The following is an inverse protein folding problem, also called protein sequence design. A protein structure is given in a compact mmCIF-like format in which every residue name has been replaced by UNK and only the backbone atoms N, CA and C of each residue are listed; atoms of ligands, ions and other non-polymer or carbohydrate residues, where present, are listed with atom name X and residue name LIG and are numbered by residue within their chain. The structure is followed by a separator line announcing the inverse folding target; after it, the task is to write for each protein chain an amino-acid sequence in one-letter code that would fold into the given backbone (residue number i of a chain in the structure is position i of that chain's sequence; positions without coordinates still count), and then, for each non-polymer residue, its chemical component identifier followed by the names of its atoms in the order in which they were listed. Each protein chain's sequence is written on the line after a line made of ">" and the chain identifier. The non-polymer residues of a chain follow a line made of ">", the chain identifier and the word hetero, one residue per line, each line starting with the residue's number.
data_IF_831400030911
#
_entry.id   IF_831400030911
#
_cell.length_a   1.000
_cell.length_b   1.000
_cell.length_c   1.000
_cell.angle_alpha   90.00
_cell.angle_beta   90.00
_cell.angle_gamma   90.00
#
_symmetry.space_group_name_H-M   'P 1'
#
loop_
_entity.id
_entity.type
_entity.pdbx_description
1 polymer ?
#
# COMPACT_ATOMS: atom_id res chain seq x y z
N UNK A 1 -16.64 15.05 -9.65
CA UNK A 1 -16.26 14.31 -8.52
C UNK A 1 -15.06 15.48 -7.97
N UNK A 2 -15.04 14.91 -6.79
CA UNK A 2 -14.10 16.11 -5.57
C UNK A 2 -12.90 14.91 -5.99
N UNK A 3 -12.17 14.95 -5.84
CA UNK A 3 -10.56 14.26 -5.91
C UNK A 3 -9.81 14.64 -5.03
N UNK A 4 -10.00 16.11 -4.73
CA UNK A 4 -9.00 16.60 -3.75
C UNK A 4 -9.70 16.09 -2.04
N UNK A 5 -10.45 15.60 -1.87
CA UNK A 5 -10.71 14.54 -0.47
C UNK A 5 -10.34 13.49 -0.28
N UNK A 6 -9.92 12.96 -1.46
CA UNK A 6 -9.64 11.45 -0.90
C UNK A 6 -7.99 11.69 -0.42
N UNK A 7 -7.17 12.72 -0.46
CA UNK A 7 -6.08 12.92 0.01
C UNK A 7 -5.98 12.62 1.25
N UNK A 8 -4.80 12.10 1.86
CA UNK A 8 -4.67 12.15 3.68
C UNK A 8 -2.86 12.93 3.68
N UNK A 9 -2.68 13.69 4.36
CA UNK A 9 -1.39 14.03 4.86
C UNK A 9 -1.60 13.44 6.12
N UNK A 10 -0.62 12.63 6.69
CA UNK A 10 -0.25 12.03 8.24
C UNK A 10 -0.01 13.25 8.61
N UNK A 11 -0.62 13.47 10.38
CA UNK A 11 0.15 14.03 11.24
C UNK A 11 0.98 13.92 12.25
N UNK A 12 2.36 14.14 12.32
CA UNK A 12 3.22 13.96 12.84
C UNK A 12 3.40 14.12 14.47
N UNK A 13 3.92 13.18 15.44
CA UNK A 13 4.18 12.79 16.90
C UNK A 13 5.59 12.35 16.65
N UNK A 14 5.75 12.34 18.25
CA UNK A 14 6.73 11.97 18.65
C UNK A 14 6.33 10.76 19.78
N UNK A 15 4.88 10.66 20.12
CA UNK A 15 4.35 9.38 20.85
C UNK A 15 3.72 8.56 20.27
N UNK A 16 4.49 7.41 19.84
CA UNK A 16 4.48 5.86 19.76
C UNK A 16 2.58 5.82 19.87
N UNK A 17 1.85 6.03 21.26
CA UNK A 17 0.27 5.26 21.21
C UNK A 17 -0.24 5.97 20.84
N UNK A 18 -0.02 8.26 20.44
CA UNK A 18 -0.74 8.93 20.05
C UNK A 18 -0.59 8.22 18.04
N UNK A 19 0.03 7.26 17.49
CA UNK A 19 0.18 6.71 16.55
C UNK A 19 -1.08 5.74 16.14
N UNK A 20 -1.12 4.92 16.94
CA UNK A 20 -2.44 4.22 16.50
C UNK A 20 -3.50 4.59 16.64
N UNK A 21 -3.87 5.65 17.57
CA UNK A 21 -5.31 6.75 17.41
C UNK A 21 -5.45 7.51 15.80
N UNK A 22 -4.35 8.55 15.88
CA UNK A 22 -3.81 8.66 14.22
C UNK A 22 -4.23 7.78 13.12
N UNK A 23 -3.80 6.77 13.01
CA UNK A 23 -3.56 5.75 12.36
C UNK A 23 -5.43 5.42 11.82
N UNK A 24 -6.23 5.32 13.15
CA UNK A 24 -7.34 4.36 12.93
C UNK A 24 -8.55 5.71 13.01
N UNK A 25 -7.81 7.08 13.30
CA UNK A 25 -9.06 8.06 12.42
C UNK A 25 -8.51 8.40 10.93
N UNK A 26 -7.18 8.40 10.55
CA UNK A 26 -7.05 9.37 9.39
C UNK A 26 -6.55 7.95 8.36
N UNK A 27 -6.27 6.59 8.86
CA UNK A 27 -5.87 5.84 7.99
C UNK A 27 -4.18 5.64 8.04
N UNK A 28 -3.03 7.11 8.49
CA UNK A 28 -1.75 6.70 8.39
C UNK A 28 -1.57 7.90 9.87
N UNK A 29 0.12 7.96 10.30
CA UNK A 29 -0.06 9.00 11.22
C UNK A 29 2.04 8.56 10.57
N UNK A 30 2.57 10.24 11.13
CA UNK A 30 4.22 10.04 11.33
C UNK A 30 4.78 10.05 12.55
N UNK A 31 5.50 9.05 12.72
CA UNK A 31 6.48 9.16 13.76
C UNK A 31 7.73 9.43 13.81
N UNK A 32 8.40 10.56 14.33
CA UNK A 32 9.16 11.34 14.12
C UNK A 32 10.15 10.87 15.55
N UNK A 33 11.72 11.75 15.52
CA UNK A 33 12.67 11.33 16.47
C UNK A 33 13.26 9.66 16.44
N UNK A 34 12.90 9.19 15.27
CA UNK A 34 13.46 8.05 15.51
C UNK A 34 14.94 7.54 14.94
N UNK A 35 15.77 6.11 15.34
CA UNK A 35 17.00 5.88 15.27
C UNK A 35 16.66 5.90 13.09
N UNK A 36 17.67 5.24 12.38
CA UNK A 36 17.60 5.25 10.69
C UNK A 36 17.68 3.78 10.11
N UNK A 37 18.19 2.87 11.16
CA UNK A 37 18.70 1.66 10.90
C UNK A 37 17.39 0.66 10.94
N UNK A 38 17.73 -0.29 10.15
CA UNK A 38 16.25 -1.25 9.73
C UNK A 38 15.60 -2.44 11.16
N UNK A 39 16.33 -1.87 12.44
CA UNK A 39 15.99 -2.39 13.35
C UNK A 39 14.91 -1.03 14.36
N UNK A 40 15.19 -0.06 14.03
CA UNK A 40 14.29 1.20 14.21
C UNK A 40 13.14 0.99 13.81
N UNK A 41 12.99 0.49 12.59
CA UNK A 41 12.10 0.81 11.70
C UNK A 41 10.84 -0.61 12.34
N UNK A 42 11.60 -1.55 13.06
CA UNK A 42 11.32 -2.61 13.55
C UNK A 42 10.23 -2.49 15.03
N UNK A 43 11.41 -1.79 15.49
CA UNK A 43 11.14 -0.87 16.80
C UNK A 43 9.67 -0.23 16.96
N UNK A 44 9.26 0.45 15.83
CA UNK A 44 8.41 1.05 15.65
C UNK A 44 7.33 0.08 15.78
N UNK A 45 7.31 -0.62 15.16
CA UNK A 45 6.34 -1.69 15.49
C UNK A 45 5.95 -2.51 16.76
N UNK A 46 6.83 -2.94 17.19
CA UNK A 46 6.74 -3.12 18.34
C UNK A 46 5.69 -1.97 19.50
N UNK A 47 6.34 -0.80 19.56
CA UNK A 47 6.05 0.24 20.29
C UNK A 47 4.88 0.66 19.87
N UNK A 48 4.54 0.77 18.54
CA UNK A 48 2.98 1.42 18.20
C UNK A 48 1.82 -0.11 18.69
N UNK A 49 2.14 -1.10 18.15
CA UNK A 49 1.23 -2.23 18.33
C UNK A 49 1.07 -3.34 19.49
N UNK A 50 2.67 -3.00 19.85
CA UNK A 50 2.75 -3.71 21.34
C UNK A 50 2.01 -5.36 21.14
N UNK A 51 1.41 -5.48 22.36
CA UNK A 51 0.56 -6.90 22.49
C UNK A 51 -0.49 -7.56 21.18
N UNK A 52 -0.84 -6.37 20.45
CA UNK A 52 -1.24 -6.43 19.41
C UNK A 52 -0.40 -6.97 18.34
N UNK A 53 0.82 -7.08 18.25
CA UNK A 53 1.36 -7.57 17.11
C UNK A 53 1.46 -9.16 17.30
N UNK A 54 1.11 -9.53 15.90
CA UNK A 54 1.28 -11.09 15.57
C UNK A 54 2.73 -11.41 14.65
N UNK A 55 3.28 -10.38 13.84
CA UNK A 55 4.58 -10.55 12.89
C UNK A 55 4.89 -8.93 12.61
N UNK A 56 6.31 -9.07 12.66
CA UNK A 56 6.97 -8.27 12.13
C UNK A 56 8.54 -8.79 11.68
N UNK A 57 8.32 -9.29 9.93
CA UNK A 57 9.59 -9.85 9.79
C UNK A 57 10.67 -8.71 9.62
N UNK A 58 11.78 -8.93 9.03
CA UNK A 58 13.09 -8.04 9.04
C UNK A 58 12.79 -6.96 8.00
N UNK A 59 12.94 -6.04 7.75
CA UNK A 59 12.88 -4.80 6.69
C UNK A 59 13.22 -4.96 5.34
N UNK A 60 12.76 -4.79 4.46
CA UNK A 60 13.39 -4.35 3.13
C UNK A 60 14.04 -3.29 2.91
N UNK A 61 15.26 -2.98 2.61
CA UNK A 61 15.58 -2.06 1.88
C UNK A 61 14.69 -1.32 0.76
N UNK A 62 14.17 -0.59 0.11
CA UNK A 62 13.32 0.59 -0.91
C UNK A 62 14.28 1.40 -1.29
N UNK A 63 15.42 0.89 -1.89
CA UNK A 63 16.08 1.48 -2.37
C UNK A 63 16.27 1.67 -4.18
N UNK A 64 15.79 2.53 -5.07
CA UNK A 64 15.64 2.26 -6.38
C UNK A 64 16.61 2.79 -7.16
N UNK A 65 17.77 3.48 -6.82
CA UNK A 65 18.70 3.90 -6.97
C UNK A 65 19.82 3.15 -6.85
N UNK A 66 20.28 2.01 -6.74
CA UNK A 66 21.17 0.61 -6.81
C UNK A 66 20.46 -0.04 -8.13
N UNK A 67 21.85 -0.48 -9.05
CA UNK A 67 21.95 -1.47 -9.89
C UNK A 67 20.63 -1.39 -10.45
N UNK A 68 20.13 -1.21 -11.72
CA UNK A 68 19.30 -0.69 -12.15
C UNK A 68 18.85 -2.26 -13.04
N UNK A 69 19.91 -3.11 -13.24
CA UNK A 69 19.93 -4.37 -13.85
C UNK A 69 19.38 -5.65 -13.32
N UNK A 70 19.31 -5.19 -12.09
CA UNK A 70 18.45 -6.59 -11.39
C UNK A 70 16.83 -6.29 -11.42
N UNK A 71 16.20 -5.43 -11.41
CA UNK A 71 14.97 -5.15 -11.74
C UNK A 71 13.83 -5.09 -12.89
N UNK A 72 13.95 -6.73 -13.11
CA UNK A 72 12.74 -7.01 -14.25
C UNK A 72 11.53 -6.09 -14.28
N UNK A 73 10.85 -5.14 -13.20
CA UNK A 73 10.20 -4.28 -13.29
C UNK A 73 10.51 -3.04 -12.93
N UNK A 74 11.31 -2.34 -13.28
CA UNK A 74 12.01 -1.23 -13.34
C UNK A 74 11.20 -0.19 -12.01
N UNK A 75 10.83 0.09 -11.03
CA UNK A 75 10.40 1.05 -10.76
C UNK A 75 11.64 1.50 -10.81
N UNK A 76 11.52 3.09 -11.72
CA UNK A 76 12.61 3.87 -11.86
C UNK A 76 12.74 5.09 -10.78
N UNK A 77 13.44 5.40 -10.05
CA UNK A 77 13.67 6.20 -9.37
C UNK A 77 13.33 7.85 -9.98
N UNK A 78 12.94 7.73 -11.36
CA UNK A 78 12.81 8.49 -12.57
C UNK A 78 11.29 8.99 -12.99
N UNK A 79 10.60 7.79 -12.53
CA UNK A 79 9.54 7.80 -12.71
C UNK A 79 8.40 7.85 -11.44
N UNK A 80 7.26 7.78 -11.60
CA UNK A 80 6.22 8.31 -10.16
C UNK A 80 5.95 6.46 -10.21
N UNK A 81 6.18 6.12 -8.74
CA UNK A 81 5.50 5.61 -8.05
C UNK A 81 3.92 5.28 -8.05
N UNK A 82 2.98 4.96 -8.68
CA UNK A 82 1.38 5.05 -8.69
C UNK A 82 1.56 4.43 -7.37
N UNK A 83 -0.07 5.02 -7.25
CA UNK A 83 -0.33 3.99 -5.73
C UNK A 83 -0.79 2.92 -5.71
N UNK A 84 -0.37 2.02 -4.76
CA UNK A 84 -1.11 0.96 -4.84
C UNK A 84 -1.31 0.56 -2.73
N UNK A 85 -1.45 -0.76 -2.72
CA UNK A 85 -1.23 -1.55 -1.38
C UNK A 85 -0.23 -2.88 -1.17
N UNK A 86 0.17 -2.78 -0.55
CA UNK A 86 1.45 -3.58 0.00
C UNK A 86 1.34 -4.68 -0.18
N UNK A 87 1.95 -6.02 -0.57
CA UNK A 87 2.07 -7.79 0.13
C UNK A 87 1.28 -8.25 -0.78
N UNK A 88 0.82 -8.28 -1.78
CA UNK A 88 0.63 -9.19 -3.03
C UNK A 88 0.67 -10.70 -2.59
N UNK A 89 1.88 -11.05 -2.65
CA UNK A 89 2.88 -12.13 -2.85
C UNK A 89 1.52 -13.22 -1.66
N UNK A 90 1.48 -12.14 -0.85
CA UNK A 90 0.63 -13.05 0.39
C UNK A 90 -1.24 -13.46 0.16
N UNK A 91 -1.84 -12.96 -1.09
CA UNK A 91 -3.12 -13.40 -1.21
C UNK A 91 -3.48 -12.28 0.04
N UNK A 92 -5.04 -13.02 0.04
CA UNK A 92 -5.95 -12.28 0.75
C UNK A 92 -5.19 -11.94 2.33
N UNK A 93 -4.36 -12.53 2.65
CA UNK A 93 -3.67 -12.30 3.83
C UNK A 93 -2.23 -11.11 3.54
N UNK A 94 -2.18 -10.62 3.43
CA UNK A 94 -1.33 -9.29 3.08
C UNK A 94 -1.92 -8.60 4.34
N UNK A 95 -0.26 -7.88 4.68
CA UNK A 95 -0.08 -7.05 5.66
C UNK A 95 -1.46 -5.98 6.26
N UNK A 96 -1.31 -5.91 7.43
CA UNK A 96 -2.64 -4.86 7.67
C UNK A 96 -2.20 -3.52 7.58
N UNK A 97 -1.01 -3.23 8.09
CA UNK A 97 -0.06 -2.29 8.21
C UNK A 97 0.91 -1.91 7.22
N UNK A 98 1.52 -1.03 6.63
CA UNK A 98 2.93 -0.93 6.66
C UNK A 98 3.76 0.05 7.13
N UNK A 99 5.09 0.20 7.66
CA UNK A 99 5.61 1.22 8.08
C UNK A 99 7.01 1.55 7.16
N UNK A 100 7.43 2.68 6.73
CA UNK A 100 8.62 3.37 5.51
C UNK A 100 9.25 4.17 6.60
N UNK A 101 10.13 3.44 7.08
CA UNK A 101 11.10 4.55 7.75
C UNK A 101 12.51 4.94 6.89
N UNK A 102 12.60 6.50 7.09
CA UNK A 102 12.79 7.30 6.41
C UNK A 102 14.62 7.62 6.69
N UNK A 103 15.95 6.54 6.45
CA UNK A 103 16.87 6.86 6.59
C UNK A 103 17.79 7.73 6.00
N UNK A 104 17.20 7.86 4.28
CA UNK A 104 17.85 8.87 3.33
C UNK A 104 16.81 9.77 2.47
N UNK A 105 16.43 11.13 2.74
CA UNK A 105 15.63 11.60 1.89
C UNK A 105 16.21 11.91 0.45
N UNK A 106 15.64 12.27 -0.94
CA UNK A 106 16.07 12.99 -1.66
C UNK A 106 15.40 14.49 -1.35
N UNK A 107 16.49 15.16 -1.96
CA UNK A 107 16.49 16.78 -1.76
C UNK A 107 15.58 17.19 -3.16
N UNK A 108 15.18 16.85 -4.26
CA UNK A 108 14.66 17.09 -5.13
C UNK A 108 13.76 15.75 -5.51
N UNK A 109 12.70 16.27 -5.50
CA UNK A 109 11.40 14.69 -5.58
C UNK A 109 11.09 13.65 -4.75
N UNK A 110 10.68 12.94 -4.93
CA UNK A 110 10.41 11.50 -3.89
C UNK A 110 9.39 12.00 -2.74
N UNK A 111 8.66 13.00 -3.42
CA UNK A 111 7.30 13.36 -1.64
C UNK A 111 6.72 11.88 -1.78
N UNK A 112 5.43 11.44 -0.90
CA UNK A 112 4.79 10.53 -0.37
C UNK A 112 3.72 11.27 -0.87
N UNK A 113 2.98 10.61 -1.26
CA UNK A 113 1.27 10.80 -1.06
C UNK A 113 0.34 9.81 -0.83
N UNK A 114 -0.57 9.86 -0.33
CA UNK A 114 -1.84 8.88 0.30
C UNK A 114 -2.90 8.97 -0.73
N UNK A 115 -3.60 8.11 -1.02
CA UNK A 115 -5.09 7.84 -1.04
C UNK A 115 -6.07 7.34 -0.47
N UNK A 116 -7.07 7.68 0.18
CA UNK A 116 -8.23 6.89 1.49
C UNK A 116 -9.37 6.44 0.51
N UNK A 117 -9.06 4.92 0.13
CA UNK A 117 -9.53 3.83 -0.96
C UNK A 117 -10.95 3.99 -0.25
N UNK A 118 -11.55 4.21 0.75
CA UNK A 118 -12.53 4.50 1.36
C UNK A 118 -13.87 5.64 0.81
N UNK A 119 -12.52 6.80 1.19
CA UNK A 119 -13.46 7.96 0.70
C UNK A 119 -13.36 7.60 -0.70
N UNK A 120 -12.50 7.43 -1.63
CA UNK A 120 -12.61 7.08 -3.31
C UNK A 120 -13.48 6.47 -3.44
N UNK A 121 -14.15 5.24 -2.74
CA UNK A 121 -15.65 4.37 -3.67
C UNK A 121 -16.49 5.60 -2.86
N UNK A 122 -16.54 6.01 -1.58
CA UNK A 122 -18.06 6.98 -1.53
C UNK A 122 -17.71 8.49 -2.12
N UNK A 123 -16.78 8.66 -3.12
CA UNK A 123 -16.65 10.22 -3.97
C UNK A 123 -17.26 9.75 -5.45
N UNK A 124 -16.84 8.04 -5.88
CA UNK A 124 -16.92 7.30 -6.62
C UNK A 124 -18.68 6.85 -7.20
N UNK A 125 -19.37 6.80 -5.60
CA UNK A 125 -20.53 6.19 -5.49
C UNK A 125 -21.55 7.60 -5.44
N UNK A 126 -21.04 8.63 -5.83
CA UNK A 126 -22.00 10.13 -6.01
C UNK A 126 -21.86 10.26 -7.40
N UNK A 127 -20.85 9.92 -7.88
CA UNK A 127 -20.59 10.11 -9.57
C UNK A 127 -21.65 9.76 -10.03
N UNK A 128 -21.96 10.20 -11.21
CA UNK A 128 -23.30 9.78 -12.04
C UNK A 128 -22.88 9.07 -12.89
N UNK A 129 -21.67 9.08 -13.76
CA UNK A 129 -20.94 8.03 -14.54
C UNK A 129 -20.06 7.02 -13.53
N UNK A 130 -19.41 7.22 -12.45
CA UNK A 130 -18.46 5.63 -11.91
C UNK A 130 -19.62 4.71 -10.88
N UNK A 131 -20.33 5.79 -10.78
CA UNK A 131 -21.15 5.08 -9.37
C UNK A 131 -21.64 3.74 -9.28
N UNK A 132 -21.60 3.18 -10.09
CA UNK A 132 -21.81 1.29 -10.89
C UNK A 132 -20.68 0.59 -10.13
N UNK A 133 -19.34 1.20 -9.92
CA UNK A 133 -18.27 1.03 -9.61
C UNK A 133 -17.66 -0.02 -9.00
N UNK A 134 -18.15 0.86 -7.40
CA UNK A 134 -18.08 0.67 -6.26
C UNK A 134 -18.73 -0.64 -5.55
N UNK A 135 -19.84 -0.71 -5.85
CA UNK A 135 -20.71 -2.18 -5.79
C UNK A 135 -20.03 -3.64 -6.61
N UNK A 136 -19.58 -3.20 -7.92
CA UNK A 136 -19.13 -4.22 -9.00
C UNK A 136 -17.40 -4.37 -8.32
N UNK A 137 -16.91 -3.73 -7.58
CA UNK A 137 -15.42 -3.44 -7.23
C UNK A 137 -15.82 -4.75 -6.45
N UNK A 138 -16.66 -5.01 -5.17
CA UNK A 138 -16.99 -5.71 -4.10
C UNK A 138 -17.75 -6.85 -4.72
N UNK A 139 -18.21 -7.46 -5.92
CA UNK A 139 -19.00 -8.45 -6.30
C UNK A 139 -18.41 -9.39 -7.35
N UNK A 140 -17.38 -8.35 -8.29
CA UNK A 140 -16.75 -8.72 -9.70
C UNK A 140 -15.62 -9.44 -9.34
N UNK A 141 -15.52 -10.88 -9.36
CA UNK A 141 -14.00 -11.26 -9.09
C UNK A 141 -12.97 -11.41 -10.17
N UNK A 142 -11.78 -10.88 -10.00
CA UNK A 142 -10.95 -11.14 -11.37
C UNK A 142 -9.54 -11.43 -10.78
N UNK A 143 -9.13 -11.68 -11.91
CA UNK A 143 -7.64 -12.36 -12.19
C UNK A 143 -6.54 -11.25 -11.74
N UNK A 144 -5.57 -11.51 -10.74
CA UNK A 144 -4.49 -10.76 -10.17
C UNK A 144 -3.39 -11.48 -10.34
N UNK A 145 -2.38 -11.16 -10.92
CA UNK A 145 -1.20 -12.28 -10.95
C UNK A 145 0.11 -10.95 -11.19
N UNK A 146 0.60 -10.75 -10.27
CA UNK A 146 2.31 -9.88 -9.55
C UNK A 146 2.84 -11.16 -11.01
N UNK A 147 3.90 -10.62 -11.73
CA UNK A 147 4.37 -11.36 -12.33
C UNK A 147 5.76 -12.30 -11.89
N UNK A 148 5.67 -13.82 -12.53
CA UNK A 148 6.28 -14.88 -11.53
C UNK A 148 5.71 -15.36 -10.55
N UNK A 149 4.65 -14.98 -10.18
CA UNK A 149 4.19 -15.41 -9.25
C UNK A 149 2.76 -16.47 -9.37
N UNK A 150 1.90 -17.14 -8.53
CA UNK A 150 0.51 -17.71 -9.30
C UNK A 150 -0.73 -17.11 -9.23
N UNK A 151 -1.31 -17.32 -10.23
CA UNK A 151 -2.81 -16.45 -10.04
C UNK A 151 -3.33 -16.46 -9.08
N UNK A 152 -4.04 -15.18 -8.73
CA UNK A 152 -5.08 -15.42 -7.54
C UNK A 152 -6.19 -14.77 -8.22
N UNK A 153 -7.62 -15.54 -7.93
CA UNK A 153 -8.69 -14.67 -8.32
C UNK A 153 -9.42 -13.72 -7.09
N UNK A 154 -9.66 -12.80 -6.77
CA UNK A 154 -10.25 -12.29 -5.86
C UNK A 154 -11.03 -10.99 -6.57
N UNK A 155 -11.74 -10.45 -5.54
CA UNK A 155 -12.79 -9.15 -6.01
C UNK A 155 -11.57 -8.05 -4.89
N UNK A 156 -11.67 -6.70 -5.54
CA UNK A 156 -10.65 -5.77 -5.17
C UNK A 156 -11.29 -4.96 -3.90
N UNK A 157 -12.86 -5.10 -3.39
CA UNK A 157 -13.21 -4.90 -2.37
C UNK A 157 -13.56 -5.85 -1.55
N UNK A 158 -13.12 -6.34 -0.20
CA UNK A 158 -13.30 -7.30 0.77
C UNK A 158 -13.94 -6.85 1.73
N UNK A 159 -14.52 -7.66 2.98
CA UNK A 159 -14.94 -7.61 3.93
C UNK A 159 -14.45 -8.79 4.82
N UNK A 160 -13.66 -8.65 5.51
CA UNK A 160 -13.08 -9.77 6.47
C UNK A 160 -13.94 -10.17 7.47
N UNK A 161 -13.36 -11.81 7.91
CA UNK A 161 -14.52 -12.27 8.53
C UNK A 161 -14.77 -11.85 10.21
N UNK A 162 -13.92 -10.60 10.40
CA UNK A 162 -14.34 -9.79 11.64
C UNK A 162 -14.53 -8.26 11.39
N UNK A 163 -15.44 -8.33 9.85
CA UNK A 163 -15.92 -6.95 9.53
C UNK A 163 -15.23 -5.86 8.97
N UNK A 164 -13.63 -6.08 9.04
CA UNK A 164 -12.67 -5.37 8.52
C UNK A 164 -12.70 -5.21 7.33
N UNK A 165 -13.11 -3.72 6.39
CA UNK A 165 -12.74 -3.48 4.70
C UNK A 165 -11.44 -3.56 4.40
N UNK A 166 -11.45 -4.20 3.73
CA UNK A 166 -9.87 -4.78 2.70
C UNK A 166 -10.07 -3.85 1.18
N UNK A 167 -8.66 -3.30 0.99
CA UNK A 167 -9.16 -2.73 -0.32
C UNK A 167 -7.50 -3.13 -1.02
N UNK A 168 -7.41 -4.00 -2.29
CA UNK A 168 -5.99 -4.20 -2.90
C UNK A 168 -6.04 -3.25 -4.20
N UNK A 169 -5.23 -2.54 -4.08
CA UNK A 169 -4.80 -1.84 -5.11
C UNK A 169 -3.48 -2.20 -6.11
N UNK A 170 -3.09 -2.59 -7.01
CA UNK A 170 -1.72 -3.01 -7.70
C UNK A 170 -1.39 -2.04 -8.33
N UNK A 171 -0.46 -1.62 -8.71
CA UNK A 171 0.12 -0.78 -9.73
C UNK A 171 1.16 -1.67 -10.82
N UNK A 172 1.65 -3.25 -10.17
CA UNK A 172 2.32 -3.78 -10.94
C UNK A 172 1.69 -5.05 -11.34
N UNK A 173 0.73 -5.37 -11.44
CA UNK A 173 -0.25 -6.62 -11.40
C UNK A 173 -0.50 -6.97 -12.80
N UNK A 174 -0.81 -7.40 -13.39
CA UNK A 174 -1.77 -8.22 -14.30
C UNK A 174 -3.05 -8.05 -14.12
N UNK A 175 -4.08 -6.85 -13.64
CA UNK A 175 -5.42 -7.06 -13.36
C UNK A 175 -6.15 -7.26 -14.19
N UNK A 176 -7.43 -8.41 -14.73
CA UNK A 176 -7.62 -8.44 -15.81
C UNK A 176 -9.32 -9.31 -15.24
N UNK A 177 -9.77 -9.10 -16.31
CA UNK A 177 -11.37 -9.76 -16.02
C UNK A 177 -11.06 -11.66 -15.65
N UNK A 178 -11.93 -11.74 -14.76
CA UNK A 178 -11.99 -13.32 -14.57
C UNK A 178 -12.11 -14.25 -15.95
N UNK A 179 -11.16 -15.76 -16.13
CA UNK A 179 -11.79 -16.11 -17.36
C UNK A 179 -13.10 -16.63 -17.36
N UNK A 180 -14.25 -16.81 -15.70
CA UNK A 180 -15.25 -16.85 -16.17
C UNK A 180 -16.12 -15.46 -16.25
N UNK A 181 -15.75 -14.40 -16.85
CA UNK A 181 -16.58 -13.27 -16.40
C UNK A 181 -17.69 -13.57 -17.97
N UNK A 182 -19.24 -13.07 -17.03
CA UNK A 182 -20.12 -13.01 -17.96
C UNK A 182 -20.51 -11.46 -19.06
N UNK A 183 -19.72 -11.25 -18.15
CA UNK A 183 -19.18 -9.88 -18.99
C UNK A 183 -17.71 -9.35 -19.07
N UNK A 184 -16.65 -9.50 -19.91
CA UNK A 184 -15.57 -9.30 -19.65
C UNK A 184 -15.62 -7.59 -20.16
N UNK A 185 -15.99 -7.11 -20.52
CA UNK A 185 -16.16 -6.22 -21.63
C UNK A 185 -16.42 -4.70 -20.09
N UNK A 186 -17.30 -5.27 -19.72
CA UNK A 186 -17.51 -4.53 -18.54
C UNK A 186 -16.61 -4.51 -17.35
N UNK A 187 -16.37 -5.48 -17.01
CA UNK A 187 -15.28 -5.82 -16.05
C UNK A 187 -13.81 -4.99 -16.42
N UNK A 188 -13.18 -5.08 -17.14
CA UNK A 188 -12.32 -4.97 -18.16
C UNK A 188 -12.55 -2.87 -17.85
N UNK A 189 -14.01 -2.61 -17.88
CA UNK A 189 -13.90 -0.75 -17.95
C UNK A 189 -13.77 -0.77 -16.67
N UNK A 190 -14.53 -1.32 -15.43
CA UNK A 190 -13.83 -1.53 -14.38
C UNK A 190 -12.86 -0.89 -13.60
N UNK A 191 -11.97 -2.12 -14.17
CA UNK A 191 -11.06 -2.12 -13.84
C UNK A 191 -9.76 -0.68 -14.24
N UNK A 192 -10.10 -0.08 -15.78
CA UNK A 192 -9.53 0.60 -16.15
C UNK A 192 -10.13 1.97 -15.52
N UNK A 193 -11.36 1.94 -15.33
CA UNK A 193 -11.81 3.20 -14.47
C UNK A 193 -11.34 3.42 -13.14
N UNK A 194 -11.68 2.37 -12.35
CA UNK A 194 -11.23 2.77 -11.02
C UNK A 194 -9.85 2.90 -11.08
N UNK A 195 -8.65 2.04 -11.79
CA UNK A 195 -7.10 2.89 -11.62
C UNK A 195 -6.91 3.97 -12.33
N UNK A 196 -7.59 4.64 -13.20
CA UNK A 196 -7.46 6.09 -14.01
C UNK A 196 -8.02 6.82 -13.01
N UNK A 197 -9.13 6.69 -12.29
CA UNK A 197 -9.40 7.47 -11.37
C UNK A 197 -8.50 8.03 -9.83
N UNK A 198 -8.23 6.50 -9.40
CA UNK A 198 -6.92 6.77 -8.43
C UNK A 198 -6.13 7.09 -8.82
N UNK A 199 -5.23 7.03 -9.97
CA UNK A 199 -4.08 8.02 -10.93
C UNK A 199 -4.83 9.33 -10.15
N UNK A 200 -5.57 9.80 -11.40
CA UNK A 200 -5.59 11.00 -11.53
C UNK A 200 -6.55 11.97 -10.21
N UNK A 201 -6.65 11.35 -9.42
CA UNK A 201 -6.70 11.99 -7.82
C UNK A 201 -5.36 11.83 -7.50
N UNK A 202 -4.26 11.41 -7.75
CA UNK A 202 -3.18 12.06 -7.33
C UNK A 202 -2.22 13.32 -7.38
N UNK A 203 -3.01 14.02 -8.42
CA UNK A 203 -2.79 15.14 -9.27
C UNK A 203 -3.27 16.31 -8.57
N UNK A 204 -4.66 15.96 -7.68
CA UNK A 204 -5.27 16.40 -6.70
C UNK A 204 -5.36 16.54 -5.23
N UNK A 205 -4.28 15.59 -4.56
CA UNK A 205 -4.20 15.18 -3.12
C UNK A 205 -2.99 16.31 -2.48
N UNK A 206 -2.74 16.29 -1.59
CA UNK A 206 -1.42 17.00 -1.43
C UNK A 206 -0.44 16.09 -0.96
N UNK A 207 0.82 16.06 -1.01
CA UNK A 207 2.40 15.35 -1.19
C UNK A 207 3.07 15.83 0.03
N UNK A 208 3.38 15.25 0.38
CA UNK A 208 4.25 15.31 1.66
C UNK A 208 5.78 14.73 1.97
N UNK A 209 7.15 15.05 2.50
CA UNK A 209 8.24 14.68 2.52
C UNK A 209 8.03 13.82 3.54
N UNK A 210 8.93 12.88 3.81
CA UNK A 210 9.70 12.22 5.11
C UNK A 210 11.38 12.47 5.18
N UNK A 211 11.63 12.96 6.61
CA UNK A 211 12.70 13.21 6.48
C UNK A 211 13.47 12.33 7.25
N UNK A 212 15.18 12.29 7.05
CA UNK A 212 15.57 11.06 8.21
C UNK A 212 15.50 11.14 9.45
N UNK A 213 14.78 9.84 10.21
CA UNK A 213 14.30 9.38 11.30
C UNK A 213 12.86 9.93 11.80
N UNK A 214 12.24 10.21 10.19
CA UNK A 214 10.64 9.81 10.20
C UNK A 214 10.32 8.36 9.88
N UNK A 215 8.99 8.17 10.22
CA UNK A 215 8.27 6.94 9.62
C UNK A 215 7.30 6.89 9.56
N UNK A 216 6.25 7.06 8.45
CA UNK A 216 5.21 6.80 8.16
C UNK A 216 4.70 5.35 8.59
N UNK A 217 3.28 5.58 9.41
CA UNK A 217 2.69 4.29 9.43
C UNK A 217 1.74 3.83 8.77
N UNK A 218 1.55 3.43 7.85
CA UNK A 218 -0.01 3.00 6.92
C UNK A 218 -1.46 2.07 7.11
N UNK A 219 -2.00 2.51 7.37
CA UNK A 219 -3.58 1.04 7.19
C UNK A 219 -3.62 0.82 5.60
N UNK A 220 -2.70 -0.78 5.62
CA UNK A 220 -2.67 -0.74 3.75
C UNK A 220 -3.96 -1.42 3.81
N UNK A 221 -5.01 -2.18 4.48
CA UNK A 221 -6.21 -2.75 4.15
C UNK A 221 -7.33 -1.26 3.38
N UNK A 222 -6.83 0.31 4.15
CA UNK A 222 -7.77 1.25 3.81
C UNK A 222 -6.64 2.56 2.90
N UNK A 223 -5.75 2.86 2.58
CA UNK A 223 -4.75 4.06 2.04
C UNK A 223 -4.17 3.17 0.69
N UNK A 224 -3.93 3.45 -0.19
CA UNK A 224 -3.09 3.36 -1.35
C UNK A 224 -1.91 4.13 -0.98
N UNK A 225 -0.70 4.02 -1.31
CA UNK A 225 0.50 4.58 -1.26
C UNK A 225 1.16 4.80 -2.29
N UNK A 226 1.80 5.83 -2.62
CA UNK A 226 2.87 6.36 -3.73
C UNK A 226 4.16 7.22 -3.63
N UNK A 227 4.58 7.65 -4.38
CA UNK A 227 5.79 8.29 -4.42
C UNK A 227 5.81 9.18 -5.42
N UNK A 228 6.60 10.40 -5.35
CA UNK A 228 6.88 11.07 -7.11
C UNK A 228 8.53 10.51 -7.46
N UNK A 229 8.94 10.74 -8.91
CA UNK A 229 9.95 10.78 -9.00
C UNK A 229 11.16 11.89 -8.16
N UNK A 230 12.20 10.97 -8.34
CA UNK A 230 13.58 11.91 -7.68
C UNK A 230 14.58 11.99 -8.29
N UNK A 231 15.49 12.29 -7.76
CA UNK A 231 16.87 13.05 -8.78
C UNK A 231 17.80 12.34 -7.77
N UNK A 232 18.34 12.43 -6.44
CA UNK A 232 19.03 11.56 -5.63
C UNK A 232 19.12 9.97 -5.35
N UNK A 233 19.76 9.50 -5.94
CA UNK A 233 19.76 7.78 -6.26
C UNK A 233 20.85 7.22 -4.71
N UNK A 234 20.55 8.15 -3.58
CA UNK A 234 21.30 7.47 -2.49
C UNK A 234 20.07 7.70 -1.50
N UNK A 235 18.92 8.16 -1.90
CA UNK A 235 17.51 7.99 -1.24
C UNK A 235 16.89 5.99 -0.85
N UNK A 236 17.12 6.71 0.31
CA UNK A 236 17.20 4.67 1.15
C UNK A 236 15.53 5.31 2.24
N UNK A 237 15.06 4.03 2.16
CA UNK A 237 14.01 3.98 2.74
C UNK A 237 13.57 2.57 3.48
N UNK A 238 13.60 2.33 4.47
CA UNK A 238 13.09 0.61 5.24
C UNK A 238 11.76 0.39 4.95
N UNK A 239 11.50 -0.41 4.77
CA UNK A 239 9.96 -1.03 4.36
C UNK A 239 10.23 -1.89 6.04
N UNK A 240 8.93 -2.16 6.77
CA UNK A 240 8.31 -3.14 7.12
C UNK A 240 6.98 -3.23 6.78
N UNK A 241 6.61 -4.50 7.12
CA UNK A 241 5.23 -4.69 7.02
C UNK A 241 5.04 -5.65 8.18
N UNK A 242 3.60 -5.28 8.91
CA UNK A 242 3.08 -5.58 10.29
C UNK A 242 1.79 -6.20 10.03
N UNK A 243 2.05 -7.56 10.77
CA UNK A 243 0.29 -8.30 10.97
C UNK A 243 0.06 -7.83 12.33
N UNK A 244 -1.18 -7.58 12.81
CA UNK A 244 -1.33 -7.92 14.23
C UNK A 244 -2.67 -8.24 14.44
N UNK A 245 -3.40 -8.41 15.51
CA UNK A 245 -4.19 -9.20 15.88
C UNK A 245 -5.97 -8.89 14.72
N UNK A 246 -5.53 -7.43 14.38
CA UNK A 246 -7.10 -7.11 13.27
C UNK A 246 -6.88 -7.21 12.03
N UNK A 247 -5.45 -8.11 12.09
CA UNK A 247 -5.74 -8.79 10.43
C UNK A 247 -6.39 -9.80 9.89
N UNK A 248 -7.05 -9.30 8.47
CA UNK A 248 -7.69 -10.02 8.18
C UNK A 248 -8.54 -11.34 8.08
N UNK A 249 -7.27 -12.34 7.97
CA UNK A 249 -7.30 -13.45 7.70
C UNK A 249 -6.11 -14.30 8.25
N UNK A 250 -5.73 -13.76 9.48
CA UNK A 250 -4.57 -14.43 10.14
C UNK A 250 -3.37 -14.13 9.37
N UNK A 251 -2.04 -14.92 9.73
CA UNK A 251 -0.85 -14.42 8.90
C UNK A 251 -0.96 -15.66 7.99
N UNK A 252 -0.26 -15.55 6.81
CA UNK A 252 0.15 -16.08 6.06
C UNK A 252 0.73 -17.64 6.62
N UNK A 253 0.94 -18.51 5.74
CA UNK A 253 1.70 -19.90 6.29
C UNK A 253 2.86 -19.48 5.22
N UNK A 254 3.98 -20.51 5.79
CA UNK A 254 5.72 -19.93 5.37
C UNK A 254 6.20 -18.78 6.71
N UNK A 255 7.72 -18.26 5.90
CA UNK A 255 8.42 -17.30 6.14
C UNK A 255 7.96 -16.05 5.55
N UNK A 256 7.23 -14.91 6.69
CA UNK A 256 6.86 -13.99 6.09
C UNK A 256 8.20 -12.99 6.32
N UNK A 257 8.20 -11.99 5.12
CA UNK A 257 9.36 -11.28 4.71
C UNK A 257 8.46 -9.79 4.09
N UNK A 258 9.19 -9.07 4.42
CA UNK A 258 8.91 -7.12 4.28
C UNK A 258 9.34 -6.87 2.64
N UNK A 259 9.70 -7.66 2.47
CA UNK A 259 9.63 -8.03 0.17
C UNK A 259 8.68 -9.26 -0.33
N UNK A 260 7.92 -9.12 -1.14
CA UNK A 260 7.27 -10.44 -1.86
C UNK A 260 8.30 -11.02 -2.89
N UNK A 261 9.43 -10.20 -3.08
CA UNK A 261 10.50 -11.16 -3.98
C UNK A 261 11.19 -12.26 -2.86
N UNK A 262 11.45 -11.87 -1.52
CA UNK A 262 11.52 -12.93 -0.94
C UNK A 262 11.16 -14.02 0.08
N UNK A 263 9.40 -13.48 -0.13
CA UNK A 263 8.17 -14.37 -0.17
C UNK A 263 8.51 -15.73 -0.86
N UNK A 264 8.65 -15.40 -2.24
CA UNK A 264 8.80 -16.35 -3.48
C UNK A 264 10.15 -17.53 -3.65
N UNK A 265 11.06 -16.63 -3.04
CA UNK A 265 12.12 -17.83 -2.81
C UNK A 265 12.14 -19.04 -2.37
N UNK A 266 11.34 -18.68 -1.37
CA UNK A 266 10.85 -19.84 -0.61
C UNK A 266 9.63 -20.65 -0.50
N UNK A 267 8.83 -20.32 -1.42
CA UNK A 267 7.48 -21.13 -1.65
C UNK A 267 7.81 -21.96 -2.98
N UNK A 268 9.03 -21.79 -3.53
CA UNK A 268 9.66 -23.00 -4.61
C UNK A 268 10.71 -24.20 -3.76
#
# INVERSE_FOLDING_TARGET
>A
MRLDQVGVVPERTDDPQEVLRLVRRDGAAILTGLGRDPEDGRQVAKDVFGDKLLAVPPAAVVNEGGDKDRRPMGLSYRTRSNCHSDGYAYGDKYPDYIILLCNKHSEEGGESFLVDGYKMLEVMAEDPELGWIPPALATVPINQTESGMQPSTSTIVKTSPNGRKMLLMANEIDQRPHDDSTDPDRDQEMLVKWRETIYEATDHIPHFKLYPGEAYIVDNYRLFHGREAYADIGRNMWRVWVWTQDCAFGLPDGLLHSDSRNARLKAS
#
